data_IF_676636057974
#
_entry.id   IF_676636057974
#
_cell.length_a   1.000
_cell.length_b   1.000
_cell.length_c   1.000
_cell.angle_alpha   90.00
_cell.angle_beta   90.00
_cell.angle_gamma   90.00
#
_symmetry.space_group_name_H-M   'P 1'
#
loop_
_entity.id
_entity.type
_entity.pdbx_description
1 polymer ?
#
# COMPACT_ATOMS: atom_id res chain seq x y z
N UNK A 1 -2.50 17.83 2.58
CA UNK A 1 -3.45 18.39 2.16
C UNK A 1 -4.23 17.39 1.65
N UNK A 2 -3.70 16.65 1.15
CA UNK A 2 -4.66 15.38 0.37
C UNK A 2 -5.12 14.41 1.30
N UNK A 3 -4.26 13.61 2.65
CA UNK A 3 -4.66 12.86 3.34
C UNK A 3 -6.46 12.73 4.00
N UNK A 4 -6.19 14.22 4.45
CA UNK A 4 -7.67 14.34 5.05
C UNK A 4 -9.43 14.30 4.46
N UNK A 5 -8.75 14.27 3.13
CA UNK A 5 -9.81 14.29 2.02
C UNK A 5 -10.16 12.80 1.84
N UNK A 6 -9.20 11.79 1.37
CA UNK A 6 -9.63 10.17 1.72
C UNK A 6 -10.23 10.08 2.78
N UNK A 7 -9.46 10.20 3.95
CA UNK A 7 -10.26 9.71 5.36
C UNK A 7 -11.32 9.70 5.56
N UNK A 8 -12.11 11.31 4.87
CA UNK A 8 -13.01 12.09 5.12
C UNK A 8 -14.52 10.78 4.44
N UNK A 9 -14.03 10.41 2.62
CA UNK A 9 -14.81 9.55 2.20
C UNK A 9 -15.06 8.76 2.11
N UNK A 10 -13.73 8.21 2.93
CA UNK A 10 -13.88 6.53 3.17
C UNK A 10 -14.85 6.20 4.48
N UNK A 11 -14.98 7.54 5.30
CA UNK A 11 -16.21 7.40 6.58
C UNK A 11 -17.37 7.58 5.79
N UNK A 12 -17.76 8.01 4.81
CA UNK A 12 -18.99 8.33 4.41
C UNK A 12 -19.38 6.92 3.24
N UNK A 13 -18.65 6.07 2.87
CA UNK A 13 -18.30 4.95 2.46
C UNK A 13 -18.55 3.75 3.09
N UNK A 14 -18.74 4.08 4.35
CA UNK A 14 -18.96 2.92 5.38
C UNK A 14 -17.85 1.88 5.49
N UNK A 15 -16.64 1.71 5.06
CA UNK A 15 -15.63 1.39 4.79
C UNK A 15 -14.88 0.93 6.26
N UNK A 16 -15.80 0.73 7.60
CA UNK A 16 -15.40 0.27 8.96
C UNK A 16 -14.54 -0.74 8.87
N UNK A 17 -13.29 -0.47 9.07
CA UNK A 17 -12.20 -1.62 9.46
C UNK A 17 -11.36 -2.43 8.27
N UNK A 18 -11.70 -1.53 7.42
CA UNK A 18 -10.17 -1.87 6.53
C UNK A 18 -9.60 -0.78 5.94
N UNK A 19 -8.85 0.13 7.15
CA UNK A 19 -7.94 1.20 6.95
C UNK A 19 -6.93 0.71 8.18
N UNK A 20 -5.94 0.47 8.29
CA UNK A 20 -5.28 0.98 9.12
C UNK A 20 -3.81 1.82 9.64
N UNK A 21 -2.98 1.84 9.95
CA UNK A 21 -2.02 3.15 9.94
C UNK A 21 -1.08 2.94 8.71
N UNK A 22 -1.12 3.98 8.50
CA UNK A 22 -0.11 4.96 7.20
C UNK A 22 1.05 5.52 8.18
N UNK A 23 2.28 5.15 7.91
CA UNK A 23 3.30 6.01 7.73
C UNK A 23 4.59 6.19 6.52
N UNK A 24 4.71 7.31 6.73
CA UNK A 24 5.60 8.18 5.67
C UNK A 24 5.01 8.35 4.15
N UNK A 25 5.81 7.75 2.73
CA UNK A 25 5.00 7.64 1.35
C UNK A 25 3.85 6.56 2.00
N UNK A 26 3.08 7.39 0.99
CA UNK A 26 1.59 6.74 0.94
C UNK A 26 1.08 5.82 -0.28
N UNK A 27 1.85 4.66 -0.66
CA UNK A 27 1.49 4.19 -2.00
C UNK A 27 0.33 4.18 -2.56
N UNK A 28 -0.48 4.63 -3.49
CA UNK A 28 -1.55 4.63 -4.01
C UNK A 28 -2.11 3.09 -3.66
N UNK A 29 -3.60 2.55 -3.18
CA UNK A 29 -3.80 1.83 -3.20
C UNK A 29 -4.96 1.13 -3.02
N UNK A 30 -5.68 0.40 -4.09
CA UNK A 30 -7.37 -0.10 -3.79
C UNK A 30 -7.11 -1.47 -3.09
N UNK A 31 -8.36 -1.28 -2.51
CA UNK A 31 -8.77 -2.66 -2.11
C UNK A 31 -10.34 -2.79 -2.60
N UNK A 32 -10.20 -4.17 -3.25
CA UNK A 32 -11.63 -4.82 -3.53
C UNK A 32 -11.81 -6.07 -2.53
N UNK A 33 -13.03 -6.12 -2.67
CA UNK A 33 -14.39 -7.05 -2.01
C UNK A 33 -15.14 -7.52 -2.97
N UNK A 34 -14.55 -9.34 -3.17
CA UNK A 34 -15.96 -10.12 -3.24
C UNK A 34 -16.39 -10.81 -2.65
N UNK A 35 -17.74 -11.82 -2.76
CA UNK A 35 -17.95 -12.62 -1.83
C UNK A 35 -17.25 -13.62 -1.04
N UNK A 36 -16.35 -14.23 -2.07
CA UNK A 36 -15.27 -15.08 -1.64
C UNK A 36 -13.52 -14.57 -1.11
N UNK A 37 -13.18 -13.43 -1.66
CA UNK A 37 -11.58 -13.09 -0.90
C UNK A 37 -11.85 -11.42 -1.18
N UNK A 38 -11.11 -10.83 -0.88
CA UNK A 38 -10.38 -9.58 -0.93
C UNK A 38 -8.86 -9.38 -1.45
N UNK A 39 -9.31 -8.30 -2.35
CA UNK A 39 -8.00 -7.82 -3.43
C UNK A 39 -7.46 -6.82 -2.82
N UNK A 40 -5.97 -6.59 -2.41
CA UNK A 40 -5.30 -5.26 -2.20
C UNK A 40 -4.13 -5.28 -3.73
N UNK A 41 -4.05 -3.99 -4.58
CA UNK A 41 -3.33 -3.70 -5.68
C UNK A 41 -3.09 -2.61 -4.44
N UNK A 42 -1.67 -2.34 -4.60
CA UNK A 42 -0.79 -1.09 -4.64
C UNK A 42 0.10 -1.16 -5.57
N UNK A 43 0.48 0.80 -6.08
CA UNK A 43 1.44 0.92 -6.78
C UNK A 43 2.46 1.20 -6.75
N UNK A 44 3.47 0.53 -6.84
CA UNK A 44 4.85 0.45 -6.10
C UNK A 44 5.95 0.56 -7.44
N UNK A 45 6.03 1.67 -8.26
CA UNK A 45 6.86 1.83 -9.55
C UNK A 45 8.23 1.80 -9.43
N UNK A 46 9.17 1.39 -9.92
CA UNK A 46 10.51 1.32 -9.89
C UNK A 46 11.15 0.79 -8.46
N UNK A 47 10.77 -0.23 -7.64
CA UNK A 47 10.65 -0.41 -6.70
C UNK A 47 11.07 -2.32 -6.97
N UNK A 48 12.35 -3.01 -6.50
CA UNK A 48 13.12 -3.93 -6.64
C UNK A 48 11.45 -4.95 -5.46
N UNK A 49 11.24 -6.07 -5.75
CA UNK A 49 10.23 -7.14 -4.83
C UNK A 49 11.18 -7.11 -3.71
N UNK A 50 12.38 -7.56 -3.14
CA UNK A 50 13.05 -7.98 -2.70
C UNK A 50 12.92 -6.34 -1.05
N UNK A 51 12.64 -5.32 -1.76
CA UNK A 51 12.76 -4.47 -1.05
C UNK A 51 10.96 -4.09 -0.15
N UNK A 52 10.02 -4.92 -0.97
CA UNK A 52 8.80 -4.93 -0.83
C UNK A 52 8.46 -6.17 0.66
N UNK A 53 8.20 -6.25 1.89
CA UNK A 53 7.46 -6.97 2.60
C UNK A 53 6.38 -7.05 3.27
N UNK A 54 5.90 -8.24 3.53
CA UNK A 54 4.40 -8.65 3.34
C UNK A 54 4.18 -9.43 4.77
N UNK A 55 3.57 -8.97 5.58
CA UNK A 55 2.80 -9.83 6.35
C UNK A 55 1.56 -9.97 7.34
N UNK A 56 0.76 -11.13 7.25
CA UNK A 56 -0.81 -11.02 7.57
C UNK A 56 -0.72 -11.84 9.45
N UNK A 57 -0.95 -10.53 9.94
CA UNK A 57 -1.47 -11.25 11.42
C UNK A 57 -2.02 -10.41 12.34
N UNK A 58 -3.30 -11.30 13.01
CA UNK A 58 -4.03 -10.57 13.68
C UNK A 58 -5.22 -10.01 12.43
N UNK A 59 -5.66 -10.49 11.69
CA UNK A 59 -6.45 -9.48 10.68
C UNK A 59 -5.79 -8.63 10.11
N UNK A 60 -4.81 -7.91 9.80
CA UNK A 60 -4.17 -7.03 9.50
C UNK A 60 -2.96 -7.63 8.26
N UNK A 61 -3.08 -7.07 7.08
CA UNK A 61 -2.02 -7.23 6.53
C UNK A 61 -1.64 -5.90 6.65
N UNK A 62 -0.06 -6.17 6.42
CA UNK A 62 1.05 -4.88 6.85
C UNK A 62 1.71 -5.30 5.15
N UNK A 63 2.16 -3.77 4.75
CA UNK A 63 2.95 -4.02 3.28
C UNK A 63 3.91 -2.80 3.82
N UNK A 64 4.91 -3.46 3.77
CA UNK A 64 6.05 -1.73 4.09
C UNK A 64 7.33 -2.39 2.92
N UNK A 65 7.89 -0.69 3.10
CA UNK A 65 9.04 -0.40 2.16
C UNK A 65 9.34 0.46 2.01
N UNK A 66 10.93 0.73 1.66
CA UNK A 66 10.93 2.38 1.23
C UNK A 66 11.20 2.37 -0.40
N UNK A 67 10.83 3.46 -0.90
CA UNK A 67 11.57 3.59 -2.12
C UNK A 67 12.67 4.95 -2.02
N UNK A 68 13.66 4.69 -2.95
CA UNK A 68 14.55 5.69 -2.89
C UNK A 68 14.74 6.24 -3.98
N UNK A 69 15.08 7.92 -3.65
CA UNK A 69 15.05 8.80 -4.37
C UNK A 69 16.61 8.96 -5.10
N UNK A 70 17.08 8.57 -6.07
CA UNK A 70 18.53 7.95 -7.12
C UNK A 70 18.99 9.59 -7.28
N UNK A 71 17.59 10.95 -7.39
CA UNK A 71 18.27 11.95 -8.08
C UNK A 71 19.17 12.70 -7.47
N UNK A 72 19.66 12.09 -6.14
CA UNK A 72 20.62 12.67 -5.12
C UNK A 72 22.18 12.89 -6.11
N UNK A 73 21.98 13.17 -7.14
CA UNK A 73 23.02 13.44 -7.87
C UNK A 73 24.01 14.52 -7.21
N UNK A 74 24.76 15.37 -6.13
CA UNK A 74 25.48 16.09 -5.91
C UNK A 74 25.01 17.68 -5.92
N UNK A 75 24.18 17.66 -5.20
CA UNK A 75 23.38 18.58 -4.48
C UNK A 75 23.40 20.25 -5.23
N UNK A 76 24.18 20.48 -5.51
CA UNK A 76 24.65 22.16 -5.98
C UNK A 76 24.15 22.41 -8.00
N UNK A 77 23.38 21.64 -8.82
CA UNK A 77 23.10 21.70 -9.89
C UNK A 77 21.52 21.71 -10.18
N UNK A 78 21.27 20.57 -8.96
CA UNK A 78 19.56 19.90 -9.28
C UNK A 78 18.42 21.16 -9.08
N UNK A 79 17.81 21.83 -9.94
CA UNK A 79 16.66 22.32 -10.12
C UNK A 79 15.33 21.44 -10.42
N UNK A 80 14.43 21.49 -9.56
CA UNK A 80 13.01 20.64 -9.11
C UNK A 80 12.13 21.97 -9.88
N UNK A 81 11.48 21.58 -10.46
CA UNK A 81 10.33 22.82 -11.12
C UNK A 81 8.78 21.93 -10.42
N UNK A 82 9.07 20.73 -10.51
CA UNK A 82 7.71 19.80 -9.77
C UNK A 82 8.25 18.38 -8.90
N UNK A 83 7.78 18.15 -7.99
CA UNK A 83 7.80 17.26 -7.13
C UNK A 83 6.08 16.59 -6.87
N UNK A 84 6.09 15.44 -7.62
CA UNK A 84 4.82 14.79 -7.41
C UNK A 84 5.09 13.37 -7.39
N UNK A 85 6.22 12.69 -7.18
CA UNK A 85 6.44 11.59 -6.87
C UNK A 85 6.67 11.20 -5.81
N UNK A 86 6.37 10.39 -4.89
CA UNK A 86 6.74 10.06 -3.08
C UNK A 86 8.06 9.20 -3.38
N UNK A 87 8.35 9.89 -2.47
CA UNK A 87 10.00 8.55 -2.06
C UNK A 87 9.23 8.54 -0.41
N UNK A 88 10.47 7.70 -0.16
CA UNK A 88 10.89 7.69 1.46
C UNK A 88 10.39 6.25 1.77
N UNK A 89 10.42 5.89 3.34
CA UNK A 89 9.81 4.18 3.96
C UNK A 89 8.08 4.74 3.58
N UNK A 90 7.43 3.78 3.82
CA UNK A 90 6.37 3.41 3.53
C UNK A 90 5.75 2.22 4.46
N UNK A 91 4.69 2.69 4.94
CA UNK A 91 4.11 1.37 6.04
C UNK A 91 2.46 1.09 5.43
N UNK A 92 1.63 0.59 5.31
CA UNK A 92 0.63 0.27 4.90
C UNK A 92 -0.01 -0.61 5.64
N UNK A 93 -1.08 -0.59 7.01
CA UNK A 93 -1.87 -1.51 7.42
C UNK A 93 -3.58 -1.63 6.53
N UNK A 94 -3.79 -2.59 6.83
CA UNK A 94 -5.47 -2.95 5.96
C UNK A 94 -5.26 -3.81 7.07
N UNK A 95 -6.36 -3.48 7.93
CA UNK A 95 -7.61 -4.76 8.51
C UNK A 95 -8.61 -5.03 8.10
N UNK A 96 -8.88 -6.22 8.46
CA UNK A 96 -9.97 -7.48 7.68
C UNK A 96 -11.14 -7.44 8.45
N UNK A 97 -12.55 -7.01 8.25
CA UNK A 97 -13.76 -7.48 9.76
C UNK A 97 -14.06 -8.92 9.93
N UNK A 98 -13.30 -9.96 9.05
CA UNK A 98 -13.67 -10.83 8.20
C UNK A 98 -12.70 -11.99 8.58
N UNK A 99 -12.60 -13.37 9.18
CA UNK A 99 -11.68 -14.09 9.04
C UNK A 99 -11.21 -14.77 7.69
N UNK A 100 -9.73 -14.37 7.61
CA UNK A 100 -9.09 -15.03 6.31
C UNK A 100 -8.28 -16.27 6.47
N UNK A 101 -8.00 -17.09 5.01
CA UNK A 101 -7.77 -17.96 5.25
C UNK A 101 -6.13 -17.87 4.53
N UNK A 102 -5.31 -17.63 5.83
CA UNK A 102 -3.75 -17.73 5.71
C UNK A 102 -2.90 -18.25 4.89
N UNK A 103 -3.27 -19.46 5.26
CA UNK A 103 -2.51 -20.75 3.89
C UNK A 103 -2.55 -20.61 2.33
N UNK A 104 -3.70 -19.08 1.85
CA UNK A 104 -4.02 -19.30 1.12
C UNK A 104 -3.71 -17.52 0.48
N UNK A 105 -3.13 -16.87 1.20
CA UNK A 105 -2.58 -15.82 0.75
C UNK A 105 -1.28 -15.93 -0.15
N UNK A 106 -1.65 -15.15 -1.31
CA UNK A 106 -1.03 -14.88 -2.39
C UNK A 106 -0.31 -13.30 -2.89
N UNK A 107 0.53 -13.70 -3.06
CA UNK A 107 0.94 -12.14 -3.69
C UNK A 107 2.01 -11.94 -5.07
N UNK A 108 1.37 -11.39 -5.70
CA UNK A 108 2.23 -11.29 -7.27
C UNK A 108 2.96 -9.59 -7.50
N UNK A 109 3.48 -9.28 -7.48
CA UNK A 109 4.28 -8.18 -7.70
C UNK A 109 4.74 -7.83 -9.20
N UNK A 110 4.34 -7.33 -10.61
CA UNK A 110 4.46 -7.19 -11.74
C UNK A 110 4.10 -5.93 -12.30
N UNK A 111 5.49 -5.17 -12.70
CA UNK A 111 5.42 -4.13 -13.67
C UNK A 111 5.20 -2.78 -12.56
N UNK A 112 5.38 -2.95 -11.22
CA UNK A 112 5.29 -1.51 -10.54
C UNK A 112 4.07 -2.15 -9.45
N UNK A 113 3.18 -2.77 -9.81
CA UNK A 113 1.77 -2.97 -9.32
C UNK A 113 1.97 -4.40 -8.47
N UNK A 114 1.83 -4.56 -6.71
CA UNK A 114 1.71 -5.29 -6.14
C UNK A 114 0.63 -5.70 -6.09
N UNK A 115 -0.14 -7.16 -6.32
CA UNK A 115 -1.50 -7.65 -5.91
C UNK A 115 -1.77 -8.79 -4.65
N UNK A 116 -1.63 -8.43 -3.89
CA UNK A 116 -2.51 -9.59 -2.92
C UNK A 116 -3.47 -9.79 -2.52
N UNK A 117 -3.51 -11.00 -2.98
CA UNK A 117 -5.03 -11.58 -2.53
C UNK A 117 -5.54 -12.47 -1.47
N UNK A 118 -6.37 -12.13 -1.17
CA UNK A 118 -6.85 -12.91 0.80
C UNK A 118 -7.67 -13.39 0.57
N UNK A 119 -8.27 -14.57 0.03
CA UNK A 119 -9.43 -15.55 0.53
C UNK A 119 -9.97 -15.29 2.10
N UNK A 120 -11.52 -15.41 1.83
CA UNK A 120 -12.03 -15.22 3.41
C UNK A 120 -12.21 -16.68 3.84
N UNK A 121 -12.10 -17.47 4.83
CA UNK A 121 -12.56 -18.48 5.10
C UNK A 121 -14.40 -18.85 4.97
#
# INVERSE_FOLDING_TARGET
MKSGFIFSLQRELGLQGLFGREEGWLPPTDVYETEGEFVVCMDLPGMEREGIKISFTEGVLTIRGERRNELKFGASQLRCHQLEIGYGPFRREIYFPVPIDQDRIRAEYRQGLLKVVLPKR
#
